data_IF_761415683230
#
_entry.id   IF_761415683230
#
_cell.length_a   1.000
_cell.length_b   1.000
_cell.length_c   1.000
_cell.angle_alpha   90.00
_cell.angle_beta   90.00
_cell.angle_gamma   90.00
#
_symmetry.space_group_name_H-M   'P 1'
#
loop_
_entity.id
_entity.type
_entity.pdbx_description
1 polymer ?
#
# COMPACT_ATOMS: atom_id res chain seq x y z
N UNK A 1 -35.82 -40.15 10.97
CA UNK A 1 -35.07 -39.74 9.66
C UNK A 1 -34.77 -37.99 9.72
N UNK A 2 -35.58 -37.49 10.27
CA UNK A 2 -35.10 -36.10 10.42
C UNK A 2 -33.93 -35.51 10.94
N UNK A 3 -33.46 -35.88 11.82
CA UNK A 3 -32.12 -35.61 12.26
C UNK A 3 -31.46 -35.43 11.13
N UNK A 4 -31.07 -36.49 10.70
CA UNK A 4 -30.16 -36.96 9.36
C UNK A 4 -30.18 -36.20 8.75
N UNK A 5 -31.36 -35.49 8.09
CA UNK A 5 -31.60 -34.22 7.62
C UNK A 5 -30.86 -33.05 7.58
N UNK A 6 -31.46 -32.82 9.14
CA UNK A 6 -30.65 -31.27 9.35
C UNK A 6 -29.58 -31.51 9.75
N UNK A 7 -28.65 -32.95 10.35
CA UNK A 7 -26.89 -32.79 10.19
C UNK A 7 -26.02 -32.63 8.86
N UNK A 8 -26.66 -33.01 7.68
CA UNK A 8 -26.64 -32.72 6.55
C UNK A 8 -26.12 -31.46 5.65
N UNK A 9 -27.76 -30.63 6.03
CA UNK A 9 -28.02 -29.79 6.18
C UNK A 9 -26.68 -28.69 6.50
N UNK A 10 -26.39 -28.69 8.21
CA UNK A 10 -25.35 -28.06 8.56
C UNK A 10 -24.20 -28.14 8.36
N UNK A 11 -23.37 -29.61 8.01
CA UNK A 11 -22.27 -29.78 7.12
C UNK A 11 -22.19 -29.16 6.00
N UNK A 12 -23.11 -29.20 5.07
CA UNK A 12 -23.25 -28.54 3.52
C UNK A 12 -23.11 -26.63 3.79
N UNK A 13 -23.71 -26.59 5.30
CA UNK A 13 -23.77 -25.00 5.37
C UNK A 13 -22.33 -24.72 5.67
N UNK A 14 -21.49 -25.36 6.86
CA UNK A 14 -20.46 -24.98 7.42
C UNK A 14 -19.18 -25.36 6.28
N UNK A 15 -19.34 -25.60 5.44
CA UNK A 15 -18.47 -26.22 4.16
C UNK A 15 -18.67 -24.95 3.22
N UNK A 16 -19.72 -23.97 2.83
CA UNK A 16 -19.92 -23.08 2.37
C UNK A 16 -19.02 -21.96 2.89
N UNK A 17 -19.14 -21.71 4.22
CA UNK A 17 -18.10 -20.76 4.98
C UNK A 17 -17.27 -20.85 4.84
N UNK A 18 -16.25 -21.49 4.61
CA UNK A 18 -14.24 -22.13 4.79
C UNK A 18 -14.22 -21.63 3.27
N UNK A 19 -15.14 -21.74 2.09
CA UNK A 19 -14.73 -20.54 0.60
C UNK A 19 -14.56 -19.68 0.66
N UNK A 20 -15.34 -18.74 1.38
CA UNK A 20 -15.19 -17.05 1.27
C UNK A 20 -14.15 -16.54 1.96
N UNK A 21 -12.77 -16.97 1.34
CA UNK A 21 -12.00 -16.06 1.37
C UNK A 21 -11.60 -15.52 0.47
N UNK A 22 -11.51 -13.32 0.52
CA UNK A 22 -11.77 -12.53 -0.03
C UNK A 22 -10.79 -12.63 -1.16
N UNK A 23 -10.99 -13.25 -2.43
CA UNK A 23 -9.58 -12.68 -3.54
C UNK A 23 -9.52 -11.53 -3.38
N UNK A 24 -8.46 -11.29 -2.98
CA UNK A 24 -8.32 -9.50 -3.16
C UNK A 24 -7.56 -10.02 -4.55
N UNK A 25 -7.89 -9.28 -5.79
CA UNK A 25 -7.21 -9.53 -6.76
C UNK A 25 -6.21 -7.96 -6.94
N UNK A 26 -5.05 -8.38 -7.02
CA UNK A 26 -3.88 -7.39 -6.68
C UNK A 26 -5.03 -6.80 -7.50
N UNK A 27 -5.09 -5.05 -7.24
CA UNK A 27 -5.32 -3.67 -8.45
C UNK A 27 -3.63 -3.07 -8.43
N UNK A 28 -3.97 -3.55 -9.88
CA UNK A 28 -2.64 -2.73 -10.57
C UNK A 28 -3.28 -1.65 -11.75
N UNK A 29 -2.79 -0.26 -11.34
CA UNK A 29 -3.28 0.59 -11.94
C UNK A 29 -2.43 1.17 -13.05
N UNK A 30 -2.60 1.36 -14.62
CA UNK A 30 -1.67 1.60 -15.21
C UNK A 30 -1.70 3.65 -15.12
N UNK A 31 -0.41 4.02 -14.94
CA UNK A 31 -0.51 5.64 -14.85
C UNK A 31 0.60 6.03 -15.82
N UNK A 32 0.71 7.19 -16.34
CA UNK A 32 1.30 8.25 -17.26
C UNK A 32 2.22 9.14 -16.21
N UNK A 33 3.78 8.72 -15.64
CA UNK A 33 4.30 9.80 -15.26
C UNK A 33 5.36 10.15 -15.91
N UNK A 34 6.27 11.07 -16.08
CA UNK A 34 7.23 11.87 -16.13
C UNK A 34 8.01 10.39 -16.38
N UNK A 35 8.64 10.42 -17.78
CA UNK A 35 9.42 8.80 -17.97
C UNK A 35 8.82 7.83 -19.00
N UNK A 36 7.57 7.93 -18.75
CA UNK A 36 6.26 7.19 -19.70
C UNK A 36 5.32 6.43 -18.90
N UNK A 37 5.30 4.87 -19.21
CA UNK A 37 3.80 4.43 -19.07
C UNK A 37 4.69 3.40 -17.70
N UNK A 38 3.98 3.37 -16.26
CA UNK A 38 4.23 3.00 -14.96
C UNK A 38 3.02 2.16 -14.80
N UNK A 39 3.20 0.75 -13.74
CA UNK A 39 1.71 0.11 -13.23
C UNK A 39 2.14 0.38 -11.72
N UNK A 40 1.05 0.31 -11.10
CA UNK A 40 1.08 0.39 -9.39
C UNK A 40 0.49 -0.22 -8.81
N UNK A 41 0.63 -0.31 -7.41
CA UNK A 41 0.06 -1.33 -7.03
C UNK A 41 0.21 -1.11 -5.15
N UNK A 42 -1.26 -0.96 -4.59
CA UNK A 42 -0.96 -1.07 -2.85
C UNK A 42 -0.55 -2.20 -2.23
N UNK A 43 0.02 -3.37 -2.73
CA UNK A 43 0.22 -4.63 -2.41
C UNK A 43 1.13 -5.06 -2.49
N UNK A 44 1.95 -4.81 -1.59
CA UNK A 44 3.46 -5.48 -1.80
C UNK A 44 3.83 -6.33 -0.38
N UNK A 45 4.49 -7.52 -0.12
CA UNK A 45 4.96 -8.22 0.55
C UNK A 45 5.04 -7.64 2.65
N UNK A 46 4.50 -6.93 2.76
CA UNK A 46 5.34 -5.41 3.49
C UNK A 46 3.97 -4.74 3.96
N UNK A 47 3.43 -4.48 5.42
CA UNK A 47 2.72 -3.59 6.11
C UNK A 47 2.84 -2.10 5.74
N UNK A 48 2.59 -1.92 4.80
CA UNK A 48 3.40 -0.40 4.00
C UNK A 48 1.92 0.73 4.47
N UNK A 49 0.77 0.09 4.85
CA UNK A 49 -0.01 1.38 4.73
C UNK A 49 -0.02 1.99 6.48
N UNK A 50 -0.35 2.79 6.56
CA UNK A 50 -0.51 3.54 7.75
C UNK A 50 0.11 4.84 7.99
N UNK A 51 0.76 5.53 8.74
CA UNK A 51 1.03 7.23 9.14
C UNK A 51 2.41 7.21 9.27
N UNK A 52 3.08 7.96 8.61
CA UNK A 52 4.61 8.10 8.63
C UNK A 52 4.86 9.32 9.21
N UNK A 53 5.75 9.61 10.10
CA UNK A 53 6.26 10.90 10.95
C UNK A 53 7.45 11.46 10.51
N UNK A 54 7.29 12.80 10.49
CA UNK A 54 8.67 13.38 10.69
C UNK A 54 9.37 13.18 11.88
N UNK A 55 10.69 12.82 12.03
CA UNK A 55 10.95 12.56 13.17
C UNK A 55 10.18 12.29 14.44
N UNK A 56 9.22 11.51 14.18
CA UNK A 56 8.18 11.25 15.44
C UNK A 56 7.46 12.25 15.79
N UNK A 57 7.26 13.39 14.96
CA UNK A 57 6.27 14.65 15.29
C UNK A 57 5.14 14.64 15.06
N UNK A 58 4.16 14.77 15.27
CA UNK A 58 3.00 15.02 14.83
C UNK A 58 2.60 15.19 13.63
N UNK A 59 3.33 15.96 13.17
CA UNK A 59 3.28 17.11 11.82
C UNK A 59 4.71 17.34 11.33
N UNK A 60 5.01 17.35 10.32
CA UNK A 60 4.09 17.16 8.45
C UNK A 60 4.33 15.60 8.54
N UNK A 61 2.97 15.04 8.35
CA UNK A 61 2.64 13.60 8.31
C UNK A 61 2.48 13.29 6.57
N UNK A 62 3.15 11.67 6.82
CA UNK A 62 2.32 11.17 5.53
C UNK A 62 1.38 9.97 5.61
N UNK A 63 0.36 9.81 5.30
CA UNK A 63 -0.64 8.89 5.37
C UNK A 63 -1.39 8.16 4.27
N UNK A 64 -0.72 6.59 4.28
CA UNK A 64 -1.09 5.85 3.41
C UNK A 64 -2.43 4.81 3.52
N UNK A 65 -3.43 5.05 2.90
CA UNK A 65 -4.81 3.98 2.84
C UNK A 65 -4.90 2.83 2.35
N UNK A 66 -5.00 1.86 2.40
CA UNK A 66 -4.91 0.16 1.92
C UNK A 66 -5.72 0.38 0.53
N UNK A 67 -6.79 1.15 -0.01
CA UNK A 67 -7.13 1.64 -0.95
C UNK A 67 -6.37 2.36 -2.53
N UNK A 68 -5.05 3.01 -1.81
CA UNK A 68 -4.51 3.59 -2.72
C UNK A 68 -5.01 5.17 -2.30
N UNK A 69 -6.01 5.58 -1.52
CA UNK A 69 -5.86 6.88 -1.25
C UNK A 69 -4.70 7.42 0.12
N UNK A 70 -4.58 8.27 0.46
CA UNK A 70 -4.06 9.17 1.46
C UNK A 70 -3.86 10.52 1.62
N UNK A 71 -2.54 11.47 2.63
CA UNK A 71 -2.38 12.50 2.62
C UNK A 71 -1.12 12.82 2.65
N UNK A 72 -0.68 13.85 2.60
CA UNK A 72 1.01 14.12 1.91
C UNK A 72 0.78 15.48 2.67
N UNK A 73 1.59 15.81 4.06
CA UNK A 73 1.31 17.21 4.16
C UNK A 73 3.00 17.22 4.21
N UNK A 74 2.97 18.95 3.61
CA UNK A 74 4.21 19.76 2.90
C UNK A 74 4.90 20.31 4.19
N UNK A 75 6.06 20.68 4.36
CA UNK A 75 6.68 21.67 5.60
C UNK A 75 5.71 22.49 5.66
N UNK A 76 5.03 23.52 5.21
CA UNK A 76 4.06 24.53 5.23
C UNK A 76 2.77 23.93 5.87
N UNK A 77 2.69 22.89 6.42
CA UNK A 77 1.84 22.44 6.94
C UNK A 77 -0.20 22.24 6.03
N UNK A 78 0.83 22.16 4.78
CA UNK A 78 -0.77 22.33 3.42
C UNK A 78 -0.95 20.62 3.65
N UNK A 79 -2.37 20.42 2.96
CA UNK A 79 -2.49 19.22 3.14
C UNK A 79 -2.69 18.47 1.66
N UNK A 80 -2.07 17.89 0.73
CA UNK A 80 -2.23 17.03 -0.39
C UNK A 80 -3.49 15.64 0.20
N UNK A 81 -4.60 15.84 -0.40
CA UNK A 81 -5.02 14.70 -0.80
C UNK A 81 -4.47 13.68 -2.07
N UNK A 82 -4.48 12.58 -1.81
CA UNK A 82 -3.49 12.07 -2.46
C UNK A 82 -4.20 10.37 -3.58
N UNK A 83 -3.96 10.81 -4.34
CA UNK A 83 -4.08 8.98 -4.96
C UNK A 83 -2.29 8.52 -5.16
N UNK A 84 -2.00 7.29 -4.65
CA UNK A 84 -0.70 6.42 -4.57
C UNK A 84 -0.64 4.85 -4.62
N UNK A 85 0.40 4.31 -5.03
CA UNK A 85 0.59 3.41 -4.82
C UNK A 85 2.49 3.10 -5.21
N UNK A 86 2.96 1.48 -4.96
CA UNK A 86 4.23 1.57 -5.21
C UNK A 86 4.32 0.77 -6.39
N UNK A 87 5.64 1.20 -7.29
CA UNK A 87 5.98 0.57 -8.64
C UNK A 87 5.97 -0.64 -8.72
N UNK A 88 5.20 -1.57 -9.75
CA UNK A 88 4.64 -3.06 -9.88
C UNK A 88 5.43 -3.25 -11.18
N UNK A 89 5.52 -4.68 -11.64
CA UNK A 89 5.21 -5.46 -13.10
C UNK A 89 3.36 -4.89 -13.53
N UNK A 90 3.73 -5.29 -14.95
CA UNK A 90 1.78 -5.50 -15.50
C UNK A 90 1.18 -6.45 -14.49
N UNK A 91 1.80 -7.48 -14.04
CA UNK A 91 1.20 -8.54 -13.47
C UNK A 91 0.95 -7.96 -12.28
N UNK A 92 1.14 -6.90 -12.00
CA UNK A 92 1.16 -6.38 -10.11
C UNK A 92 2.49 -7.06 -9.60
N UNK A 93 3.67 -7.82 -9.47
CA UNK A 93 4.56 -8.11 -8.78
C UNK A 93 5.76 -6.78 -8.61
N UNK A 94 5.91 -6.36 -7.15
CA UNK A 94 6.13 -5.11 -6.18
C UNK A 94 7.99 -5.34 -7.44
N UNK A 95 8.52 -4.10 -7.71
CA UNK A 95 9.68 -3.62 -8.42
C UNK A 95 10.26 -3.49 -7.11
N UNK A 96 11.34 -3.53 -6.98
CA UNK A 96 12.52 -3.22 -5.58
C UNK A 96 13.57 -3.43 -5.65
N UNK A 97 14.59 -2.68 -5.05
CA UNK A 97 16.16 -3.25 -5.45
C UNK A 97 16.37 -3.14 -3.95
N UNK A 98 16.81 -4.68 -3.63
CA UNK A 98 17.09 -5.33 -2.55
C UNK A 98 18.51 -5.13 -2.28
N UNK A 99 19.02 -4.45 -0.85
CA UNK A 99 20.43 -4.78 -0.13
C UNK A 99 20.37 -5.83 0.67
N UNK A 100 21.43 -5.62 1.62
CA UNK A 100 21.43 -7.04 2.69
C UNK A 100 20.81 -6.99 3.75
N UNK A 101 20.13 -5.30 4.68
CA UNK A 101 19.35 -5.35 5.22
C UNK A 101 18.35 -4.10 5.07
N UNK A 102 18.00 -4.00 3.53
CA UNK A 102 17.02 -2.70 3.37
C UNK A 102 16.19 -3.48 2.37
N UNK A 103 15.12 -2.76 1.83
CA UNK A 103 14.59 -2.79 0.24
C UNK A 103 14.05 -1.57 0.03
N UNK A 104 14.19 -1.00 -1.34
CA UNK A 104 13.97 0.22 -1.66
C UNK A 104 13.00 0.01 -2.88
N UNK A 105 12.07 0.52 -2.77
CA UNK A 105 10.65 0.78 -3.75
C UNK A 105 10.52 2.30 -4.32
N UNK A 106 9.88 2.63 -5.72
CA UNK A 106 9.25 3.62 -6.10
C UNK A 106 8.09 3.62 -5.60
N UNK A 107 7.70 4.57 -4.63
CA UNK A 107 6.27 5.04 -4.62
C UNK A 107 5.71 6.38 -5.52
N UNK A 108 4.60 5.81 -5.87
CA UNK A 108 4.36 7.29 -6.95
C UNK A 108 2.80 7.84 -6.04
N UNK A 109 2.19 9.11 -6.32
CA UNK A 109 1.74 9.53 -5.71
C UNK A 109 1.05 11.02 -6.82
N UNK A 110 -0.28 11.29 -6.49
CA UNK A 110 -0.83 12.29 -7.42
C UNK A 110 -1.95 12.94 -6.60
N UNK A 111 -1.60 14.55 -6.66
CA UNK A 111 -3.10 15.42 -5.73
C UNK A 111 -4.12 14.96 -6.24
N UNK A 112 -4.86 14.36 -5.97
CA UNK A 112 -6.45 14.58 -6.36
C UNK A 112 -7.33 15.18 -6.78
N UNK A 113 -7.20 16.55 -6.00
CA UNK A 113 -7.74 17.60 -6.35
C UNK A 113 -7.31 18.33 -8.09
N UNK A 114 -6.35 17.59 -8.71
CA UNK A 114 -5.70 18.27 -9.98
C UNK A 114 -6.33 17.06 -10.86
N UNK A 115 -7.42 17.45 -11.71
CA UNK A 115 -7.64 16.47 -12.55
C UNK A 115 -6.52 15.72 -13.23
N UNK A 116 -5.83 16.85 -14.07
CA UNK A 116 -4.60 16.52 -14.89
C UNK A 116 -3.25 16.82 -13.98
N UNK A 117 -3.43 16.36 -12.87
CA UNK A 117 -2.08 15.99 -12.10
C UNK A 117 -1.62 15.36 -12.41
N UNK A 118 -0.05 15.82 -12.68
CA UNK A 118 1.54 14.67 -12.55
C UNK A 118 2.16 13.89 -11.52
N UNK A 119 2.01 12.32 -12.01
CA UNK A 119 2.27 11.36 -10.79
C UNK A 119 3.53 12.12 -10.49
N UNK A 120 4.22 11.82 -9.19
CA UNK A 120 5.44 12.29 -8.61
C UNK A 120 5.84 11.51 -7.73
N UNK A 121 7.22 11.12 -8.48
CA UNK A 121 7.82 9.84 -7.46
C UNK A 121 8.62 10.65 -6.12
N UNK A 122 8.28 9.63 -5.15
CA UNK A 122 8.65 9.43 -3.53
C UNK A 122 10.05 8.25 -3.31
N UNK A 123 11.22 8.42 -2.94
CA UNK A 123 11.67 7.30 -2.22
C UNK A 123 11.40 6.64 -1.09
N UNK A 124 10.76 5.58 -1.50
CA UNK A 124 10.01 4.60 -0.28
C UNK A 124 11.43 3.25 0.17
N UNK A 125 11.91 3.19 1.44
CA UNK A 125 12.73 2.21 1.92
C UNK A 125 12.14 1.38 3.11
N UNK A 126 12.50 0.24 3.39
CA UNK A 126 12.02 -0.71 4.32
C UNK A 126 13.40 -0.84 4.82
N UNK A 127 14.11 -1.12 6.01
CA UNK A 127 15.08 -0.97 6.53
C UNK A 127 14.48 -2.23 7.62
N UNK A 128 15.63 -3.13 7.57
CA UNK A 128 14.94 -4.70 8.54
C UNK A 128 15.33 -5.07 9.59
N UNK A 129 16.65 -4.31 9.85
CA UNK A 129 17.19 -4.34 11.16
C UNK A 129 17.02 -3.09 12.53
N UNK A 130 16.00 -2.57 11.34
CA UNK A 130 15.98 -1.19 11.92
C UNK A 130 14.46 -1.49 12.59
N UNK A 131 13.65 -2.16 11.93
CA UNK A 131 12.38 -2.07 12.26
C UNK A 131 11.51 -0.93 11.23
N UNK A 132 11.86 -0.48 10.37
CA UNK A 132 11.48 0.48 10.40
C UNK A 132 10.99 1.11 8.96
N UNK A 133 10.33 1.60 8.13
CA UNK A 133 9.91 2.11 7.27
C UNK A 133 10.42 3.39 6.64
N UNK A 134 10.47 3.32 5.39
CA UNK A 134 10.53 5.21 5.39
C UNK A 134 9.87 5.98 3.90
N UNK A 135 9.40 7.04 3.90
CA UNK A 135 9.34 8.11 2.81
C UNK A 135 9.87 9.10 2.62
N UNK A 136 10.86 9.36 1.43
CA UNK A 136 11.68 10.35 1.16
C UNK A 136 13.14 10.69 2.11
N UNK A 137 12.83 9.20 3.32
CA UNK A 137 14.27 9.21 3.89
C UNK A 137 13.86 9.78 5.23
N UNK A 138 12.81 10.87 5.64
CA UNK A 138 12.63 11.66 6.61
C UNK A 138 10.98 11.24 7.59
N UNK A 139 10.19 11.05 7.11
CA UNK A 139 9.49 10.45 7.52
C UNK A 139 9.06 8.78 7.53
N UNK A 140 9.03 8.44 8.48
CA UNK A 140 9.33 7.18 9.52
C UNK A 140 7.60 6.62 9.99
N UNK A 141 7.83 5.58 9.75
CA UNK A 141 7.16 4.59 11.03
C UNK A 141 8.22 3.29 11.43
N UNK A 142 7.29 2.53 12.67
CA UNK A 142 8.08 1.21 13.16
C UNK A 142 6.96 -0.17 12.02
N UNK A 143 7.61 -0.65 11.43
CA UNK A 143 7.40 -1.70 11.17
C UNK A 143 7.51 -3.15 12.09
N UNK A 144 5.89 -4.03 12.28
CA UNK A 144 5.92 -5.17 12.75
C UNK A 144 6.00 -6.00 12.14
N UNK A 145 6.75 -7.44 12.03
CA UNK A 145 6.43 -8.70 11.57
C UNK A 145 4.93 -9.27 11.82
#
# INVERSE_FOLDING_TARGET
MAKSANLLLLSILLSILLFATPTFAQKVEKIMAKGGVHYITTNIDYPITGTYLLNGDAEPLVQLNPDGTGVFQLSDLSKINMDWGMECFENGTPKYQKGFNYAVYSLWYKNKAETDGNWTYAHFSIHFQKKKMFILGDRSKDYVD
#
